data_IF_467250591791
#
_entry.id   IF_467250591791
#
_cell.length_a   1.000
_cell.length_b   1.000
_cell.length_c   1.000
_cell.angle_alpha   90.00
_cell.angle_beta   90.00
_cell.angle_gamma   90.00
#
_symmetry.space_group_name_H-M   'P 1'
#
loop_
_entity.id
_entity.type
_entity.pdbx_description
1 polymer ?
#
# COMPACT_ATOMS: atom_id res chain seq x y z
N UNK A 1 -14.74 10.97 25.69
CA UNK A 1 -14.98 9.78 26.20
C UNK A 1 -15.61 8.70 25.70
N UNK A 2 -15.37 7.69 24.78
CA UNK A 2 -15.61 6.89 24.05
C UNK A 2 -16.45 5.67 25.17
N UNK A 3 -18.05 5.88 24.88
CA UNK A 3 -19.13 5.04 25.86
C UNK A 3 -18.98 3.72 25.69
N UNK A 4 -18.41 3.12 26.52
CA UNK A 4 -17.75 1.71 27.17
C UNK A 4 -19.40 1.35 26.42
N UNK A 5 -20.11 0.11 25.81
CA UNK A 5 -20.66 -0.56 25.48
C UNK A 5 -21.56 -1.56 26.84
N UNK A 6 -21.87 -2.66 26.95
CA UNK A 6 -22.16 -3.56 27.57
C UNK A 6 -21.76 -4.76 27.09
N UNK A 7 -21.14 -4.60 26.11
CA UNK A 7 -20.29 -5.67 25.41
C UNK A 7 -18.84 -5.70 25.46
N UNK A 8 -18.61 -4.99 25.67
CA UNK A 8 -16.81 -4.06 26.21
C UNK A 8 -17.18 -4.17 27.99
N UNK A 9 -17.90 -4.20 28.43
CA UNK A 9 -17.93 -5.15 30.24
C UNK A 9 -17.64 -6.26 30.09
N UNK A 10 -18.22 -7.37 29.24
CA UNK A 10 -18.50 -8.39 29.29
C UNK A 10 -17.02 -9.55 28.76
N UNK A 11 -16.35 -8.64 27.69
CA UNK A 11 -15.42 -9.13 26.84
C UNK A 11 -14.12 -8.73 27.63
N UNK A 12 -13.06 -9.60 27.59
CA UNK A 12 -11.77 -9.12 28.30
C UNK A 12 -11.06 -8.60 27.13
N UNK A 13 -10.09 -8.06 26.62
CA UNK A 13 -9.08 -7.65 25.65
C UNK A 13 -8.23 -8.97 25.51
N UNK A 14 -7.82 -9.08 24.26
CA UNK A 14 -6.79 -9.84 23.87
C UNK A 14 -5.57 -9.81 23.87
N UNK A 15 -4.48 -10.61 24.70
CA UNK A 15 -3.51 -10.04 25.31
C UNK A 15 -2.47 -11.58 24.64
N UNK A 16 -1.53 -10.41 23.94
CA UNK A 16 -0.47 -11.74 23.09
C UNK A 16 0.52 -11.99 23.79
N UNK A 17 0.47 -12.84 24.88
CA UNK A 17 1.38 -13.33 26.19
C UNK A 17 2.57 -14.83 25.39
N UNK A 18 2.36 -14.98 24.30
CA UNK A 18 3.30 -16.17 23.67
C UNK A 18 3.69 -15.67 22.39
N UNK A 19 5.07 -16.32 21.97
CA UNK A 19 5.84 -15.94 20.73
C UNK A 19 3.94 -16.62 19.64
N UNK A 20 4.72 -15.51 18.46
CA UNK A 20 3.71 -15.87 17.74
C UNK A 20 4.23 -16.34 16.42
N UNK A 21 3.54 -17.52 15.75
CA UNK A 21 3.74 -17.71 14.23
C UNK A 21 2.71 -17.17 13.68
N UNK A 22 3.53 -17.11 12.24
CA UNK A 22 2.74 -15.65 11.68
C UNK A 22 2.63 -16.49 10.08
N UNK A 23 1.25 -17.00 9.68
CA UNK A 23 0.80 -17.85 8.49
C UNK A 23 0.40 -17.03 7.62
N UNK A 24 0.73 -16.29 6.50
CA UNK A 24 0.47 -15.05 5.63
C UNK A 24 -0.02 -16.32 4.12
N UNK A 25 -1.23 -15.92 4.28
CA UNK A 25 -2.10 -16.67 2.63
C UNK A 25 -1.74 -15.20 1.97
N UNK A 26 -1.84 -15.21 0.88
CA UNK A 26 -1.54 -14.27 -0.75
C UNK A 26 0.07 -13.48 0.18
N UNK A 27 0.41 -13.56 0.83
CA UNK A 27 2.21 -13.05 1.56
C UNK A 27 2.64 -11.84 1.00
N UNK A 28 2.61 -11.88 -0.21
CA UNK A 28 3.64 -11.13 -1.33
C UNK A 28 4.78 -11.32 -0.74
N UNK A 29 5.11 -9.65 -0.73
CA UNK A 29 6.53 -9.85 0.30
C UNK A 29 6.76 -9.39 1.71
N UNK A 30 5.88 -10.15 1.96
CA UNK A 30 5.96 -9.86 3.85
C UNK A 30 5.51 -8.98 4.38
N UNK A 31 4.70 -7.77 4.11
CA UNK A 31 4.23 -6.89 4.65
C UNK A 31 4.03 -6.71 6.26
N UNK A 32 3.12 -7.99 6.86
CA UNK A 32 2.77 -8.17 8.14
C UNK A 32 3.85 -8.68 8.75
N UNK A 33 4.93 -9.44 8.43
CA UNK A 33 5.91 -10.09 9.16
C UNK A 33 7.12 -8.75 9.04
N UNK A 34 7.05 -7.48 8.07
CA UNK A 34 7.72 -6.26 8.42
C UNK A 34 6.94 -5.33 9.30
N UNK A 35 5.96 -5.14 9.77
CA UNK A 35 5.10 -4.80 10.74
C UNK A 35 5.45 -5.82 12.15
N UNK A 36 5.35 -6.60 12.19
CA UNK A 36 5.96 -7.76 13.44
C UNK A 36 6.76 -7.17 13.80
N UNK A 37 7.93 -7.34 12.93
CA UNK A 37 9.05 -6.86 13.24
C UNK A 37 10.06 -5.62 13.61
N UNK A 38 8.91 -4.72 12.89
CA UNK A 38 8.65 -2.90 13.40
C UNK A 38 8.31 -2.69 14.28
N UNK A 39 7.54 -3.53 14.91
CA UNK A 39 6.96 -3.45 16.91
C UNK A 39 7.55 -4.52 17.63
N UNK A 40 8.90 -4.76 17.04
CA UNK A 40 9.97 -5.90 17.57
C UNK A 40 8.89 -6.47 18.57
N UNK A 41 8.40 -7.65 17.83
CA UNK A 41 7.45 -8.53 18.81
C UNK A 41 8.27 -9.99 18.17
N UNK A 42 8.07 -11.01 19.28
CA UNK A 42 8.51 -11.80 19.10
C UNK A 42 7.89 -13.25 18.15
N UNK A 43 8.25 -13.19 17.02
CA UNK A 43 7.33 -14.21 16.00
C UNK A 43 8.70 -15.15 15.20
N UNK A 44 7.90 -16.00 14.56
CA UNK A 44 8.08 -16.63 13.63
C UNK A 44 7.69 -16.66 12.30
N UNK A 45 8.21 -16.10 10.90
CA UNK A 45 7.49 -16.62 9.97
C UNK A 45 7.51 -18.05 9.72
N UNK A 46 6.20 -18.76 10.11
CA UNK A 46 5.62 -19.55 10.23
C UNK A 46 5.41 -20.52 8.82
N UNK A 47 4.35 -19.90 8.35
CA UNK A 47 3.81 -20.25 6.70
C UNK A 47 3.93 -18.99 5.74
N UNK A 48 4.26 -19.54 4.37
CA UNK A 48 4.08 -18.26 3.46
C UNK A 48 3.32 -19.30 2.52
N UNK A 49 2.11 -18.26 2.34
CA UNK A 49 1.44 -18.96 1.07
C UNK A 49 1.22 -18.13 -0.21
N UNK A 50 2.27 -18.37 -1.08
CA UNK A 50 2.17 -17.09 -2.17
C UNK A 50 2.31 -17.99 -3.82
N UNK A 51 1.88 -17.60 -4.60
CA UNK A 51 2.14 -18.48 -6.21
C UNK A 51 3.14 -17.25 -7.00
N UNK A 52 3.30 -16.10 -6.63
CA UNK A 52 4.21 -14.94 -7.46
C UNK A 52 5.42 -15.64 -7.13
N UNK A 53 6.08 -16.57 -7.73
CA UNK A 53 8.00 -16.82 -7.65
C UNK A 53 9.09 -15.89 -7.51
N UNK A 54 8.25 -14.94 -7.78
CA UNK A 54 8.86 -13.40 -7.79
C UNK A 54 9.06 -12.85 -6.17
N UNK A 55 7.56 -12.69 -5.82
CA UNK A 55 7.14 -11.98 -4.75
C UNK A 55 7.92 -13.07 -3.27
N UNK A 56 7.60 -14.32 -3.63
CA UNK A 56 8.26 -15.48 -2.73
C UNK A 56 10.03 -14.97 -2.63
N UNK A 57 10.65 -15.04 -3.72
CA UNK A 57 12.34 -14.65 -4.05
C UNK A 57 12.57 -13.67 -3.00
N UNK A 58 11.62 -12.40 -3.25
CA UNK A 58 11.40 -11.14 -2.29
C UNK A 58 11.46 -11.16 -1.02
N UNK A 59 10.16 -12.23 -0.86
CA UNK A 59 10.42 -12.34 0.78
C UNK A 59 11.14 -13.25 1.12
N UNK A 60 11.32 -14.22 0.64
CA UNK A 60 12.79 -14.55 1.44
C UNK A 60 14.00 -14.04 1.66
N UNK A 61 14.34 -13.24 0.93
CA UNK A 61 15.08 -12.37 0.84
C UNK A 61 15.63 -10.86 1.62
N UNK A 62 13.93 -10.86 2.32
CA UNK A 62 13.76 -9.56 3.02
C UNK A 62 13.92 -10.24 4.69
N UNK A 63 13.60 -11.31 4.51
CA UNK A 63 12.88 -12.02 5.85
C UNK A 63 13.94 -12.86 6.16
N UNK A 64 15.35 -13.58 4.99
CA UNK A 64 16.32 -14.66 5.53
C UNK A 64 14.96 -15.66 5.45
N UNK A 65 14.48 -16.25 4.92
CA UNK A 65 13.54 -17.51 4.82
C UNK A 65 14.15 -18.55 3.28
N UNK A 66 13.18 -19.59 2.97
CA UNK A 66 13.48 -20.46 1.94
C UNK A 66 12.19 -21.18 1.15
N UNK A 67 10.77 -20.51 1.82
CA UNK A 67 9.72 -20.52 1.19
C UNK A 67 9.47 -21.09 -0.37
N UNK A 68 8.77 -21.76 -0.71
CA UNK A 68 8.90 -21.96 -2.09
C UNK A 68 7.21 -21.51 -2.62
N UNK A 69 6.87 -21.18 -3.91
CA UNK A 69 5.81 -20.93 -4.61
C UNK A 69 4.98 -22.07 -4.43
N UNK A 70 3.66 -21.32 -3.54
CA UNK A 70 2.59 -22.59 -3.07
C UNK A 70 1.42 -21.53 -3.83
N UNK A 71 0.54 -22.55 -4.30
CA UNK A 71 -1.00 -22.06 -5.10
C UNK A 71 -1.55 -23.04 -3.75
N UNK A 72 -2.49 -21.83 -2.66
CA UNK A 72 -3.18 -21.72 -2.01
C UNK A 72 -4.68 -23.17 -2.19
N UNK A 73 -5.11 -23.29 -3.91
CA UNK A 73 -5.86 -24.21 -3.99
C UNK A 73 -5.38 -25.73 -3.64
N UNK A 74 -4.71 -26.15 -3.62
CA UNK A 74 -3.45 -27.08 -3.83
C UNK A 74 -3.14 -27.87 -1.88
N UNK A 75 -3.31 -26.52 -1.29
CA UNK A 75 -3.08 -26.99 -0.05
C UNK A 75 -4.01 -27.62 0.95
N UNK A 76 -4.16 -28.30 1.88
CA UNK A 76 -4.88 -28.76 2.71
C UNK A 76 -4.95 -28.25 3.99
N UNK A 77 -6.10 -28.26 4.81
CA UNK A 77 -6.15 -27.95 6.45
C UNK A 77 -5.07 -28.22 6.97
N UNK A 78 -4.58 -29.14 7.28
CA UNK A 78 -3.24 -29.73 7.62
C UNK A 78 -1.89 -29.08 7.47
N UNK A 79 -1.76 -28.36 5.67
CA UNK A 79 -0.96 -28.25 5.79
C UNK A 79 -0.25 -26.40 6.14
N UNK A 80 -1.74 -26.08 7.02
CA UNK A 80 -1.45 -24.81 7.68
C UNK A 80 -0.53 -25.13 9.11
N UNK A 81 -0.09 -26.71 9.42
CA UNK A 81 0.60 -26.85 10.67
C UNK A 81 -0.17 -26.34 11.95
N UNK A 82 -1.05 -26.05 12.29
CA UNK A 82 -1.28 -25.51 13.70
C UNK A 82 -1.47 -25.96 14.54
N UNK A 83 -0.50 -26.27 15.14
CA UNK A 83 0.02 -27.50 16.55
C UNK A 83 0.31 -26.54 18.11
N UNK A 84 0.28 -27.04 19.13
CA UNK A 84 0.74 -26.34 20.17
C UNK A 84 -0.09 -25.23 20.00
N UNK A 85 -1.06 -25.02 20.43
CA UNK A 85 -1.90 -23.90 20.28
C UNK A 85 -1.88 -23.14 21.88
N UNK A 86 -1.20 -24.21 22.85
CA UNK A 86 -0.67 -23.64 24.33
C UNK A 86 0.30 -22.97 24.21
N UNK A 87 1.01 -23.24 23.39
CA UNK A 87 2.62 -22.59 22.96
C UNK A 87 2.76 -21.28 22.52
N UNK A 88 1.72 -21.62 21.66
CA UNK A 88 2.35 -19.86 20.43
C UNK A 88 0.75 -19.31 20.03
N UNK A 89 0.68 -18.50 19.79
CA UNK A 89 -0.51 -17.60 19.25
C UNK A 89 -0.22 -17.80 17.54
N UNK A 90 -1.21 -18.44 17.12
CA UNK A 90 -1.03 -18.08 15.51
C UNK A 90 -1.85 -17.27 14.78
N UNK A 91 -1.39 -16.25 13.87
CA UNK A 91 -1.77 -15.34 13.24
C UNK A 91 -1.78 -15.37 12.10
N UNK A 92 -3.18 -15.66 11.55
CA UNK A 92 -3.50 -15.83 9.98
C UNK A 92 -3.74 -14.35 9.69
N UNK A 93 -2.90 -14.27 8.62
CA UNK A 93 -3.19 -13.19 7.81
C UNK A 93 -3.78 -13.39 5.96
N UNK A 94 -4.41 -12.67 5.45
CA UNK A 94 -5.24 -13.24 4.24
C UNK A 94 -5.70 -11.91 3.49
N UNK A 95 -4.92 -11.28 2.48
CA UNK A 95 -4.98 -10.51 1.46
C UNK A 95 -5.24 -10.85 0.27
N UNK A 96 -6.98 -11.53 -0.16
CA UNK A 96 -6.93 -12.40 -1.35
C UNK A 96 -6.67 -11.01 -2.41
N UNK A 97 -6.84 -11.48 -3.93
CA UNK A 97 -6.81 -10.28 -4.79
C UNK A 97 -8.23 -10.01 -5.00
N UNK A 98 -8.29 -8.70 -4.80
CA UNK A 98 -9.62 -7.43 -5.16
C UNK A 98 -9.54 -6.88 -6.74
N UNK A 99 -8.78 -7.42 -7.66
CA UNK A 99 -9.13 -7.43 -8.99
C UNK A 99 -10.27 -7.47 -9.38
N UNK A 100 -11.43 -8.36 -8.90
CA UNK A 100 -12.67 -8.53 -9.09
C UNK A 100 -13.71 -7.96 -8.22
N UNK A 101 -13.52 -6.90 -7.19
CA UNK A 101 -13.75 -6.03 -6.36
C UNK A 101 -13.87 -4.34 -7.11
N UNK A 102 -13.43 -4.27 -7.25
CA UNK A 102 -13.26 -2.44 -8.06
C UNK A 102 -14.03 -2.33 -9.29
N UNK A 103 -14.73 -1.13 -8.97
CA UNK A 103 -15.83 -0.78 -9.94
C UNK A 103 -14.95 -0.92 -11.39
N UNK A 104 -13.25 -1.02 -11.50
CA UNK A 104 -12.91 -0.77 -12.71
C UNK A 104 -12.58 -1.80 -13.21
N UNK A 105 -12.83 -3.00 -12.42
CA UNK A 105 -12.96 -4.85 -13.07
C UNK A 105 -14.43 -4.83 -13.35
N UNK A 106 -14.80 -6.08 -13.80
CA UNK A 106 -15.54 -6.64 -14.47
C UNK A 106 -16.86 -6.82 -13.79
N UNK A 107 -16.90 -6.30 -12.48
CA UNK A 107 -18.23 -6.14 -11.41
C UNK A 107 -18.37 -7.83 -11.13
N UNK A 108 -17.67 -8.60 -11.14
CA UNK A 108 -18.13 -10.39 -11.15
C UNK A 108 -18.26 -10.25 -9.43
N UNK A 109 -17.39 -9.55 -8.82
CA UNK A 109 -17.54 -9.73 -7.48
C UNK A 109 -16.63 -10.80 -6.46
N UNK A 110 -16.83 -11.53 -5.31
CA UNK A 110 -16.06 -12.25 -5.01
C UNK A 110 -17.26 -13.39 -4.57
N UNK A 111 -17.97 -13.65 -4.97
CA UNK A 111 -19.27 -14.87 -4.86
C UNK A 111 -18.79 -16.31 -4.72
N UNK A 112 -19.12 -17.11 -3.90
CA UNK A 112 -18.51 -18.42 -3.77
C UNK A 112 -19.06 -19.06 -4.76
N UNK A 113 -17.75 -20.03 -5.74
CA UNK A 113 -18.28 -20.57 -6.55
C UNK A 113 -17.89 -19.51 -8.37
N UNK A 114 -17.77 -18.31 -8.39
CA UNK A 114 -17.89 -17.49 -9.45
C UNK A 114 -16.60 -17.52 -10.02
N UNK A 115 -15.59 -18.36 -9.49
CA UNK A 115 -14.21 -18.74 -10.52
C UNK A 115 -13.38 -17.25 -10.82
N UNK A 116 -14.18 -16.31 -9.88
CA UNK A 116 -13.04 -14.94 -10.23
C UNK A 116 -11.99 -14.55 -9.39
N UNK A 117 -10.65 -13.94 -9.30
CA UNK A 117 -9.50 -13.99 -8.70
C UNK A 117 -10.12 -13.73 -7.00
N UNK A 118 -11.45 -12.82 -6.81
CA UNK A 118 -11.41 -12.54 -5.90
C UNK A 118 -12.53 -13.50 -4.66
N UNK A 119 -12.85 -14.67 -5.55
CA UNK A 119 -13.15 -15.84 -4.99
C UNK A 119 -12.36 -16.49 -4.64
N UNK A 120 -11.37 -16.45 -4.19
CA UNK A 120 -10.42 -16.93 -3.71
C UNK A 120 -10.44 -16.91 -1.76
N UNK A 121 -11.28 -15.99 -1.48
CA UNK A 121 -11.68 -15.76 -0.37
C UNK A 121 -11.84 -17.34 0.62
N UNK A 122 -12.91 -18.14 -0.62
CA UNK A 122 -13.09 -19.29 -0.45
C UNK A 122 -12.62 -20.26 -0.19
N UNK A 123 -11.44 -20.49 -0.52
CA UNK A 123 -10.22 -20.95 -0.37
C UNK A 123 -9.73 -21.03 1.06
N UNK A 124 -9.57 -19.65 1.81
CA UNK A 124 -9.29 -19.25 3.30
C UNK A 124 -10.91 -19.95 3.93
N UNK A 125 -11.99 -20.09 3.48
CA UNK A 125 -13.23 -20.62 4.21
C UNK A 125 -12.32 -22.68 4.02
N UNK A 126 -11.97 -23.00 3.38
CA UNK A 126 -12.01 -24.38 3.11
C UNK A 126 -11.19 -24.75 3.84
N UNK A 127 -9.54 -23.93 4.12
CA UNK A 127 -8.83 -24.31 4.80
C UNK A 127 -9.01 -24.13 6.55
N UNK A 128 -9.85 -22.74 6.78
CA UNK A 128 -10.14 -23.05 7.76
C UNK A 128 -11.22 -23.91 8.44
N UNK A 129 -11.92 -24.84 7.68
CA UNK A 129 -12.99 -25.64 7.88
C UNK A 129 -11.86 -27.10 8.11
N UNK A 130 -11.00 -27.54 7.22
CA UNK A 130 -10.46 -28.33 7.40
C UNK A 130 -9.42 -28.69 8.64
N UNK A 131 -8.97 -27.38 8.84
CA UNK A 131 -7.54 -27.49 10.01
C UNK A 131 -8.55 -27.70 11.27
N UNK A 132 -7.74 -29.08 12.39
CA UNK A 132 -8.33 -29.06 13.25
C UNK A 132 -8.36 -28.16 14.29
N UNK A 133 -7.00 -27.07 14.80
CA UNK A 133 -7.10 -26.25 15.70
C UNK A 133 -6.91 -24.93 14.50
N UNK A 134 -7.67 -23.71 15.04
CA UNK A 134 -7.98 -22.76 14.86
C UNK A 134 -6.98 -21.47 15.03
N UNK A 135 -6.34 -20.86 13.89
CA UNK A 135 -5.55 -19.74 14.46
C UNK A 135 -6.35 -19.06 15.29
N UNK A 136 -5.60 -17.95 16.52
CA UNK A 136 -6.48 -17.49 17.43
C UNK A 136 -6.83 -15.48 17.19
N UNK A 137 -5.83 -15.71 15.74
CA UNK A 137 -6.14 -14.03 15.46
C UNK A 137 -6.17 -14.52 14.04
N UNK A 138 -7.21 -13.81 13.26
CA UNK A 138 -7.15 -13.84 11.66
C UNK A 138 -7.24 -11.94 11.42
N UNK A 139 -6.11 -11.50 10.54
CA UNK A 139 -6.36 -10.38 10.01
C UNK A 139 -6.50 -10.23 8.34
N UNK A 140 -7.46 -9.94 8.09
CA UNK A 140 -7.98 -9.41 6.76
C UNK A 140 -7.61 -8.64 6.02
N UNK A 141 -6.66 -8.43 5.08
CA UNK A 141 -6.98 -6.78 4.40
C UNK A 141 -6.90 -6.63 3.20
N UNK A 142 -7.93 -5.96 2.35
CA UNK A 142 -8.40 -5.69 1.09
C UNK A 142 -9.03 -4.21 0.83
N UNK A 143 -9.42 -4.12 -0.61
CA UNK A 143 -10.45 -2.63 -0.35
C UNK A 143 -11.64 -2.25 0.01
N UNK A 144 -11.83 -0.75 0.49
CA UNK A 144 -12.95 -0.86 0.56
C UNK A 144 -14.61 -1.57 0.33
N UNK A 145 -14.43 -1.55 -1.06
CA UNK A 145 -14.98 -2.27 -2.12
C UNK A 145 -15.43 -3.60 -1.52
N UNK A 146 -14.75 -4.20 -0.44
CA UNK A 146 -15.09 -5.90 -0.25
C UNK A 146 -16.69 -5.60 0.47
N UNK A 147 -16.53 -4.94 1.51
CA UNK A 147 -17.76 -4.39 2.31
C UNK A 147 -18.61 -3.75 1.88
N UNK A 148 -18.64 -2.90 0.34
CA UNK A 148 -19.62 -1.86 -0.20
C UNK A 148 -20.74 -2.88 -0.56
N UNK A 149 -21.92 -2.26 -0.75
CA UNK A 149 -23.39 -2.20 -1.33
C UNK A 149 -23.25 -3.45 -2.20
N UNK A 150 -24.21 -4.01 -2.63
CA UNK A 150 -24.54 -5.21 -3.04
C UNK A 150 -23.98 -6.38 -2.95
N UNK A 151 -23.49 -7.33 -4.22
CA UNK A 151 -22.83 -8.57 -4.39
C UNK A 151 -21.77 -8.73 -3.51
N UNK A 152 -20.80 -7.52 -3.26
CA UNK A 152 -19.41 -7.61 -2.42
C UNK A 152 -20.33 -7.87 -0.77
N UNK A 153 -20.97 -6.83 -0.35
CA UNK A 153 -21.34 -6.59 1.14
C UNK A 153 -22.01 -8.00 1.10
N UNK A 154 -23.20 -8.85 0.72
CA UNK A 154 -23.59 -10.15 0.63
C UNK A 154 -22.61 -11.14 1.20
N UNK A 155 -21.70 -11.29 -0.01
CA UNK A 155 -20.81 -12.38 0.27
C UNK A 155 -19.59 -12.17 1.97
N UNK A 156 -19.31 -10.45 1.77
CA UNK A 156 -18.61 -10.46 3.11
C UNK A 156 -19.63 -10.97 4.19
N UNK A 157 -20.93 -10.47 4.57
CA UNK A 157 -21.98 -10.79 5.56
C UNK A 157 -21.42 -12.29 5.35
N UNK A 158 -21.84 -13.45 4.82
CA UNK A 158 -21.43 -14.84 4.49
C UNK A 158 -20.29 -15.23 5.10
N UNK A 159 -19.14 -14.58 4.83
CA UNK A 159 -18.09 -14.27 5.11
C UNK A 159 -17.80 -14.58 6.96
N UNK A 160 -18.53 -13.77 7.17
CA UNK A 160 -18.77 -13.14 8.98
C UNK A 160 -19.22 -14.00 9.65
N UNK A 161 -20.15 -14.37 9.26
CA UNK A 161 -21.41 -15.13 9.76
C UNK A 161 -20.57 -16.73 9.49
N UNK A 162 -19.84 -17.01 9.03
CA UNK A 162 -19.07 -18.53 9.06
C UNK A 162 -17.94 -18.49 10.12
N UNK A 163 -16.91 -16.99 9.91
CA UNK A 163 -16.22 -17.03 10.89
C UNK A 163 -16.36 -16.97 12.24
N UNK A 164 -18.38 -16.24 12.49
CA UNK A 164 -19.04 -16.75 13.56
C UNK A 164 -19.29 -18.00 14.10
N UNK A 165 -19.40 -18.99 13.13
CA UNK A 165 -19.61 -20.21 13.32
C UNK A 165 -18.53 -21.14 13.59
N UNK A 166 -17.33 -20.48 13.72
CA UNK A 166 -15.83 -21.20 14.02
C UNK A 166 -15.77 -20.44 15.86
N UNK A 167 -16.60 -19.51 15.59
CA UNK A 167 -16.29 -18.68 17.02
C UNK A 167 -15.31 -17.77 17.47
N UNK A 168 -15.40 -17.45 15.96
CA UNK A 168 -14.23 -16.01 16.01
C UNK A 168 -15.50 -14.82 16.11
N UNK A 169 -14.86 -13.49 16.87
CA UNK A 169 -15.75 -12.13 16.79
C UNK A 169 -15.13 -11.18 15.81
N UNK A 170 -15.28 -10.88 15.02
CA UNK A 170 -14.82 -10.17 14.34
C UNK A 170 -15.21 -8.06 13.71
N UNK A 171 -13.90 -7.34 14.21
CA UNK A 171 -14.30 -5.96 13.63
C UNK A 171 -13.41 -5.64 12.49
N UNK A 172 -14.70 -4.38 11.98
CA UNK A 172 -14.12 -4.23 10.64
C UNK A 172 -14.01 -2.65 10.96
N UNK A 173 -12.87 -2.62 10.26
CA UNK A 173 -12.46 -0.57 9.98
C UNK A 173 -11.54 -0.72 8.59
N UNK A 174 -11.87 1.06 7.95
CA UNK A 174 -11.30 1.13 7.05
C UNK A 174 -10.17 2.10 7.27
N UNK A 175 -9.34 1.73 7.32
CA UNK A 175 -7.71 2.51 7.29
C UNK A 175 -7.65 3.41 6.14
N UNK A 176 -7.32 4.48 6.68
CA UNK A 176 -6.25 5.54 5.43
C UNK A 176 -5.08 5.98 5.85
N UNK A 177 -4.25 4.71 4.77
CA UNK A 177 -2.85 4.82 4.96
C UNK A 177 -2.12 6.32 5.01
N UNK A 178 -2.90 7.07 4.73
CA UNK A 178 -1.55 8.83 4.70
C UNK A 178 -2.00 9.37 6.26
N UNK A 179 -2.79 8.48 7.26
CA UNK A 179 -2.66 8.80 9.00
C UNK A 179 -1.53 8.16 9.19
N UNK A 180 -0.58 7.78 9.20
CA UNK A 180 0.97 7.32 9.15
C UNK A 180 2.09 7.15 8.12
N UNK A 181 1.63 7.38 6.66
CA UNK A 181 2.63 7.21 5.67
C UNK A 181 2.37 8.21 4.87
N UNK A 182 3.02 9.24 4.22
CA UNK A 182 3.19 9.67 3.11
C UNK A 182 2.22 8.90 1.76
N UNK A 183 1.18 7.85 2.08
CA UNK A 183 0.60 7.41 1.19
C UNK A 183 -0.71 7.39 0.93
N UNK A 184 -1.73 7.87 -0.11
CA UNK A 184 -2.93 7.80 -0.13
C UNK A 184 -3.12 6.44 -0.33
N UNK A 185 -3.56 5.50 0.84
CA UNK A 185 -4.21 4.22 0.63
C UNK A 185 -5.44 3.87 1.61
N UNK A 186 -6.47 3.62 1.08
CA UNK A 186 -7.85 3.22 2.01
C UNK A 186 -7.53 2.03 1.68
N UNK A 187 -7.94 1.22 2.92
CA UNK A 187 -7.92 -0.41 2.90
C UNK A 187 -8.67 -0.70 3.85
N UNK A 188 -9.75 -1.68 3.69
CA UNK A 188 -10.22 -2.39 5.01
C UNK A 188 -9.42 -3.53 5.49
N UNK A 189 -9.61 -3.32 6.79
CA UNK A 189 -9.00 -4.21 7.74
C UNK A 189 -10.08 -4.64 8.55
N UNK A 190 -9.57 -5.95 8.90
CA UNK A 190 -10.86 -7.29 9.20
C UNK A 190 -10.19 -8.08 10.47
N UNK A 191 -10.39 -7.76 11.85
CA UNK A 191 -9.62 -8.53 12.94
C UNK A 191 -10.75 -9.49 13.34
N UNK A 192 -10.12 -10.97 13.29
CA UNK A 192 -11.66 -11.94 13.77
C UNK A 192 -10.38 -12.56 15.35
N UNK A 193 -11.10 -12.65 16.08
CA UNK A 193 -10.74 -13.36 17.13
C UNK A 193 -11.21 -14.60 18.22
N UNK A 194 -10.44 -15.59 18.40
CA UNK A 194 -11.17 -16.76 18.48
C UNK A 194 -11.22 -16.64 20.42
N UNK A 195 -12.67 -16.32 20.57
CA UNK A 195 -13.45 -16.47 21.59
C UNK A 195 -13.97 -15.05 22.08
N UNK A 196 -14.30 -15.00 23.01
CA UNK A 196 -15.00 -13.60 23.27
C UNK A 196 -13.98 -12.54 23.95
N UNK A 197 -13.83 -12.07 22.83
CA UNK A 197 -12.70 -10.37 23.45
C UNK A 197 -13.28 -9.35 22.14
N UNK A 198 -12.43 -8.28 22.77
CA UNK A 198 -12.94 -7.09 22.76
C UNK A 198 -11.76 -6.61 21.75
N UNK A 199 -11.48 -5.66 20.62
CA UNK A 199 -10.81 -5.26 19.90
C UNK A 199 -11.31 -3.80 19.39
N UNK A 200 -10.03 -2.86 19.55
CA UNK A 200 -10.44 -1.30 19.25
C UNK A 200 -9.24 -1.12 18.12
N UNK A 201 -9.87 -0.84 17.55
CA UNK A 201 -8.25 -0.35 16.28
C UNK A 201 -7.37 0.96 16.83
N UNK A 202 -6.69 1.46 16.17
CA UNK A 202 -5.72 2.75 16.88
C UNK A 202 -6.04 3.67 16.32
N UNK A 203 -6.12 4.72 16.65
CA UNK A 203 -6.38 6.12 16.41
C UNK A 203 -5.35 6.31 15.75
N UNK A 204 -5.95 6.52 14.24
CA UNK A 204 -5.26 7.90 13.07
C UNK A 204 -4.72 8.93 13.94
N UNK A 205 -3.33 8.97 13.51
CA UNK A 205 -2.81 10.50 13.69
C UNK A 205 -1.86 11.23 12.54
N UNK A 206 -1.51 12.38 12.42
CA UNK A 206 -1.49 13.56 11.12
C UNK A 206 0.06 12.89 11.01
N UNK A 207 0.16 12.42 9.58
CA UNK A 207 1.97 12.22 9.00
C UNK A 207 2.24 13.25 8.46
N UNK A 208 3.66 13.55 9.62
CA UNK A 208 3.97 14.85 8.99
C UNK A 208 5.13 14.76 7.60
N UNK A 209 5.00 13.47 7.33
CA UNK A 209 5.93 12.91 5.94
C UNK A 209 5.83 13.33 4.88
N UNK A 210 6.29 13.73 4.04
CA UNK A 210 5.63 13.56 2.35
C UNK A 210 6.37 12.76 1.97
N UNK A 211 6.67 12.45 0.52
CA UNK A 211 6.67 11.18 -0.54
C UNK A 211 8.32 11.62 -0.54
N UNK A 212 9.04 12.96 -1.00
CA UNK A 212 10.21 13.15 -0.52
C UNK A 212 11.05 12.58 0.25
N UNK A 213 10.64 12.12 1.65
CA UNK A 213 11.30 11.76 2.92
C UNK A 213 11.56 10.68 2.60
N UNK A 214 11.48 9.70 1.34
CA UNK A 214 11.40 8.42 1.31
C UNK A 214 12.34 8.01 0.13
N UNK A 215 12.23 9.06 -0.62
CA UNK A 215 13.54 9.03 -1.74
C UNK A 215 14.78 9.05 -1.33
N UNK A 216 15.53 8.59 -2.43
CA UNK A 216 16.69 8.19 -2.42
C UNK A 216 17.58 9.65 -2.49
N UNK A 217 18.72 9.77 -1.86
CA UNK A 217 19.11 11.05 -2.53
C UNK A 217 20.35 10.85 -3.86
N UNK A 218 20.68 9.87 -3.87
CA UNK A 218 21.82 9.21 -5.17
C UNK A 218 21.00 7.85 -5.93
N UNK A 219 20.34 7.81 -7.44
CA UNK A 219 19.66 7.01 -7.84
C UNK A 219 20.07 6.60 -9.47
N UNK A 220 20.55 5.35 -9.73
CA UNK A 220 21.57 4.96 -10.76
C UNK A 220 20.60 5.78 -12.16
N UNK A 221 21.52 6.44 -12.81
CA UNK A 221 20.75 6.82 -14.14
C UNK A 221 19.54 6.03 -15.12
N UNK A 222 19.74 4.93 -14.96
CA UNK A 222 18.80 4.23 -15.00
C UNK A 222 17.60 3.85 -14.92
N UNK A 223 17.65 4.72 -13.95
CA UNK A 223 15.93 5.25 -13.31
C UNK A 223 15.29 5.98 -13.61
N UNK A 224 15.87 7.31 -14.00
CA UNK A 224 15.43 8.32 -14.17
C UNK A 224 14.90 8.38 -16.28
N UNK A 225 13.69 9.40 -16.16
CA UNK A 225 12.93 9.18 -16.91
C UNK A 225 13.59 10.13 -18.37
N UNK A 226 13.52 9.20 -19.13
CA UNK A 226 14.40 10.37 -20.27
C UNK A 226 13.57 10.71 -21.72
N UNK A 227 12.43 9.80 -21.94
CA UNK A 227 11.56 10.46 -22.81
C UNK A 227 11.44 11.29 -22.93
N UNK A 228 10.95 11.80 -24.50
CA UNK A 228 10.68 13.09 -24.57
C UNK A 228 9.83 13.65 -24.48
N UNK A 229 8.57 12.47 -24.48
CA UNK A 229 7.17 13.14 -23.23
C UNK A 229 7.47 13.60 -22.20
N UNK A 230 7.84 13.05 -21.42
CA UNK A 230 8.40 13.69 -20.02
C UNK A 230 9.04 14.72 -19.86
N UNK A 231 10.68 15.28 -20.84
CA UNK A 231 11.10 16.87 -21.04
C UNK A 231 9.82 17.54 -21.58
N UNK A 232 8.97 17.08 -22.56
CA UNK A 232 7.77 17.98 -22.94
C UNK A 232 6.58 18.47 -21.73
N UNK A 233 6.10 17.68 -21.03
CA UNK A 233 5.48 17.72 -19.68
C UNK A 233 6.37 18.16 -18.42
N UNK A 234 7.54 17.91 -18.46
CA UNK A 234 8.85 18.99 -16.97
C UNK A 234 8.22 20.55 -17.98
N UNK A 235 8.53 20.78 -19.00
CA UNK A 235 8.44 22.12 -19.69
C UNK A 235 7.39 22.59 -19.55
N UNK A 236 6.61 21.91 -19.46
CA UNK A 236 5.22 22.89 -19.54
C UNK A 236 4.41 23.23 -18.18
N UNK A 237 4.72 22.18 -17.31
CA UNK A 237 4.72 22.24 -15.74
C UNK A 237 5.80 23.40 -15.46
N UNK A 238 6.87 23.55 -15.58
CA UNK A 238 8.00 25.06 -15.23
C UNK A 238 6.94 25.94 -16.32
N UNK A 239 6.33 26.10 -17.41
CA UNK A 239 5.30 27.34 -17.51
C UNK A 239 4.37 27.32 -16.86
N UNK A 240 3.56 26.68 -16.73
CA UNK A 240 2.28 26.90 -15.49
C UNK A 240 2.45 27.39 -14.24
N UNK A 241 4.22 27.29 -14.01
CA UNK A 241 4.46 27.77 -12.81
C UNK A 241 4.26 26.81 -11.31
N UNK A 242 3.99 25.37 -12.31
CA UNK A 242 3.55 24.42 -11.03
C UNK A 242 4.82 23.86 -10.71
N UNK A 243 6.09 23.92 -11.36
CA UNK A 243 7.45 23.36 -10.73
C UNK A 243 7.89 24.64 -10.75
N UNK A 244 8.64 24.82 -9.83
CA UNK A 244 10.08 26.06 -9.90
C UNK A 244 11.34 25.83 -10.20
N UNK A 245 11.46 27.24 -11.78
CA UNK A 245 12.47 26.99 -11.85
C UNK A 245 13.85 26.84 -10.94
N UNK A 246 14.67 25.89 -11.09
CA UNK A 246 16.06 26.05 -10.55
C UNK A 246 16.88 26.90 -11.62
N UNK A 247 17.17 28.36 -11.40
CA UNK A 247 18.08 28.94 -12.07
C UNK A 247 19.61 28.26 -11.85
N UNK A 248 19.60 27.00 -11.44
CA UNK A 248 21.06 26.28 -11.53
C UNK A 248 21.32 25.38 -11.99
N UNK A 249 20.28 25.07 -13.29
CA UNK A 249 20.45 23.87 -13.91
C UNK A 249 20.51 24.26 -15.49
N UNK A 250 20.26 25.56 -15.89
CA UNK A 250 20.83 26.13 -16.71
C UNK A 250 22.37 25.97 -17.10
N UNK A 251 23.03 26.19 -16.58
CA UNK A 251 25.15 25.86 -16.79
C UNK A 251 25.31 24.93 -16.92
N UNK A 252 24.78 23.87 -16.71
CA UNK A 252 24.90 22.36 -17.82
C UNK A 252 24.81 22.69 -18.86
N UNK A 253 23.30 22.38 -19.32
CA UNK A 253 22.41 22.47 -20.56
C UNK A 253 23.63 23.37 -21.80
N UNK A 254 23.44 24.37 -21.03
CA UNK A 254 24.07 25.48 -22.01
C UNK A 254 25.63 24.95 -21.94
N UNK A 255 26.56 24.42 -21.23
CA UNK A 255 27.74 24.17 -21.32
C UNK A 255 27.79 22.70 -22.50
N UNK A 256 26.90 22.24 -22.94
CA UNK A 256 26.84 21.36 -23.98
C UNK A 256 26.05 21.95 -25.38
N UNK A 257 25.61 22.83 -25.19
CA UNK A 257 24.85 23.44 -26.33
C UNK A 257 26.26 24.83 -26.80
N UNK A 258 26.41 25.20 -25.87
CA UNK A 258 27.77 25.97 -26.34
C UNK A 258 29.26 25.67 -27.24
N UNK A 259 29.05 24.00 -27.40
CA UNK A 259 29.86 23.48 -28.31
C UNK A 259 29.76 23.86 -29.37
N UNK A 260 28.57 24.11 -29.76
CA UNK A 260 27.67 24.09 -31.31
C UNK A 260 27.56 25.43 -31.99
N UNK A 261 27.81 26.41 -31.62
CA UNK A 261 27.36 27.84 -31.86
C UNK A 261 28.47 28.33 -31.14
N UNK A 262 29.72 28.65 -32.48
CA UNK A 262 30.60 29.99 -32.05
C UNK A 262 29.93 30.55 -33.40
N UNK A 263 29.25 31.72 -33.50
CA UNK A 263 29.39 33.19 -33.69
C UNK A 263 28.27 34.42 -33.43
N UNK A 264 29.28 35.15 -32.82
CA UNK A 264 28.68 36.82 -32.39
C UNK A 264 27.23 36.78 -32.18
N UNK A 265 27.27 37.80 -31.24
CA UNK A 265 27.14 39.11 -30.77
C UNK A 265 26.92 40.02 -29.80
N UNK A 266 27.57 40.70 -29.77
CA UNK A 266 27.77 41.33 -27.72
C UNK A 266 26.02 42.13 -27.93
N UNK A 267 25.92 42.50 -26.56
CA UNK A 267 24.91 43.22 -25.95
C UNK A 267 25.43 43.58 -24.57
N UNK A 268 24.99 44.25 -23.96
CA UNK A 268 25.68 44.80 -22.45
C UNK A 268 24.45 44.92 -21.95
N UNK A 269 24.43 45.36 -20.55
CA UNK A 269 24.03 44.42 -19.52
C UNK A 269 22.88 45.91 -18.95
N UNK A 270 22.08 45.99 -18.78
CA UNK A 270 20.59 47.25 -17.86
C UNK A 270 20.66 46.44 -17.54
N UNK A 271 20.27 47.21 -15.86
CA UNK A 271 20.26 47.47 -14.51
C UNK A 271 18.60 46.68 -14.30
N UNK A 272 18.60 46.47 -12.91
CA UNK A 272 17.88 46.48 -11.64
C UNK A 272 16.04 45.75 -12.01
N UNK A 273 16.12 45.02 -10.86
CA UNK A 273 14.80 44.97 -10.81
C UNK A 273 15.13 44.62 -8.83
N UNK A 274 14.26 45.21 -7.68
CA UNK A 274 14.71 45.05 -6.83
C UNK A 274 13.48 44.50 -6.16
N UNK A 275 14.60 43.52 -5.09
CA UNK A 275 13.64 42.58 -4.32
C UNK A 275 12.32 43.07 -3.04
N UNK A 276 11.24 42.13 -3.71
CA UNK A 276 10.13 41.52 -3.15
C UNK A 276 10.30 40.36 -2.58
N UNK A 277 10.69 40.54 -1.08
CA UNK A 277 10.70 39.47 -0.15
C UNK A 277 9.12 39.56 0.14
N UNK A 278 8.48 38.55 -0.27
CA UNK A 278 7.19 38.45 0.05
C UNK A 278 7.31 37.27 1.14
N UNK A 279 6.86 37.25 2.37
CA UNK A 279 6.43 36.26 3.58
C UNK A 279 6.01 35.15 2.94
N UNK A 280 6.35 34.05 2.59
CA UNK A 280 5.11 32.53 2.59
C UNK A 280 4.98 32.18 4.08
N UNK A 281 3.55 32.25 4.47
CA UNK A 281 2.85 32.28 5.09
C UNK A 281 2.93 30.80 4.97
N UNK A 282 3.14 30.24 6.37
CA UNK A 282 2.84 28.42 6.32
C UNK A 282 1.71 28.51 6.35
N UNK A 283 1.17 27.99 5.51
CA UNK A 283 -0.03 27.20 4.73
C UNK A 283 -0.17 26.24 5.73
N UNK A 284 -0.40 25.50 7.04
CA UNK A 284 -0.81 24.78 7.68
C UNK A 284 -1.61 23.83 6.23
N UNK A 285 -1.00 22.86 6.03
CA UNK A 285 -1.58 21.55 4.91
C UNK A 285 -2.31 20.77 5.86
N UNK A 286 -3.84 21.10 5.06
CA UNK A 286 -5.05 20.51 6.07
C UNK A 286 -5.14 19.51 4.76
N UNK A 287 -4.98 18.14 5.54
CA UNK A 287 -5.23 17.19 4.90
C UNK A 287 -4.19 16.80 3.71
N UNK A 288 -3.55 15.65 3.62
CA UNK A 288 -2.17 15.33 2.31
C UNK A 288 -2.89 14.72 1.25
N UNK A 289 -3.12 15.88 0.28
CA UNK A 289 -4.00 15.62 -0.74
C UNK A 289 -3.36 14.60 -1.89
N UNK A 290 -4.09 14.10 -2.78
CA UNK A 290 -2.93 14.01 -4.13
C UNK A 290 -2.96 14.95 -5.01
N UNK A 291 -1.47 15.64 -5.16
CA UNK A 291 -1.28 16.43 -6.15
C UNK A 291 -1.12 15.86 -7.55
N UNK A 292 -2.06 16.18 -8.58
CA UNK A 292 -1.61 15.37 -10.12
C UNK A 292 -1.38 16.68 -10.13
N UNK A 293 -0.31 16.09 -11.34
CA UNK A 293 0.73 17.32 -12.47
C UNK A 293 0.05 17.43 -13.67
N UNK A 294 -0.57 15.88 -14.04
CA UNK A 294 -0.67 15.92 -15.78
C UNK A 294 -0.50 14.32 -15.79
N UNK A 295 -0.64 14.34 -17.30
CA UNK A 295 -0.81 12.86 -17.91
C UNK A 295 0.40 12.99 -18.65
N UNK A 296 1.16 11.57 -18.96
CA UNK A 296 2.39 11.26 -20.22
C UNK A 296 1.83 11.13 -21.68
N UNK A 297 0.17 10.73 -21.55
CA UNK A 297 -0.13 10.44 -22.44
C UNK A 297 -1.66 11.06 -23.06
N UNK A 298 -1.68 11.05 -24.52
CA UNK A 298 -3.24 11.83 -24.76
C UNK A 298 -4.44 11.38 -23.98
N UNK A 299 -4.30 10.55 -23.61
CA UNK A 299 -5.80 9.47 -22.95
C UNK A 299 -5.61 9.24 -21.61
N UNK A 300 -5.84 10.10 -20.67
CA UNK A 300 -6.02 10.27 -18.94
C UNK A 300 -6.00 8.85 -18.53
N UNK A 301 -5.26 7.94 -18.07
CA UNK A 301 -5.35 6.70 -17.38
C UNK A 301 -4.69 7.35 -15.87
N UNK A 302 -5.10 6.38 -15.03
CA UNK A 302 -4.44 6.17 -13.50
C UNK A 302 -3.15 6.13 -13.84
N UNK A 303 -2.22 5.10 -14.17
CA UNK A 303 -0.68 4.78 -14.53
C UNK A 303 -0.19 5.67 -15.32
N UNK A 304 -0.60 6.77 -15.91
CA UNK A 304 0.08 7.69 -16.89
C UNK A 304 0.07 9.15 -16.07
N UNK A 305 -1.12 9.21 -14.88
CA UNK A 305 -0.69 10.42 -14.17
C UNK A 305 0.81 10.53 -13.51
N UNK A 306 1.02 11.91 -13.46
CA UNK A 306 1.93 11.97 -12.58
C UNK A 306 1.83 13.27 -10.85
N UNK A 307 2.37 12.49 -10.52
CA UNK A 307 2.14 13.21 -8.95
C UNK A 307 3.65 14.12 -8.59
N UNK A 308 3.26 15.30 -7.67
CA UNK A 308 4.37 15.90 -6.77
C UNK A 308 5.06 15.07 -6.19
N UNK A 309 6.35 15.44 -5.59
CA UNK A 309 7.08 14.91 -4.74
C UNK A 309 6.48 15.28 -3.22
N UNK A 310 5.97 16.44 -3.11
CA UNK A 310 5.40 16.82 -1.72
C UNK A 310 4.03 16.96 -1.37
N UNK A 311 3.52 15.79 -2.19
CA UNK A 311 2.14 15.16 -1.88
C UNK A 311 2.47 13.83 -1.27
N UNK A 312 1.30 13.27 -1.13
CA UNK A 312 0.96 11.90 -1.18
C UNK A 312 1.05 10.98 -2.08
N UNK A 313 1.80 9.61 -1.95
CA UNK A 313 2.02 9.03 -3.72
C UNK A 313 0.19 8.06 -3.65
N UNK A 314 0.00 7.64 -5.13
CA UNK A 314 -0.95 6.60 -5.05
C UNK A 314 -0.62 5.46 -4.49
N UNK A 315 -1.53 4.50 -4.10
CA UNK A 315 -1.35 2.98 -4.05
C UNK A 315 -1.24 2.49 -5.50
N UNK A 316 -0.05 1.95 -5.37
CA UNK A 316 0.67 0.72 -6.42
C UNK A 316 -0.74 -0.15 -6.63
N UNK A 317 -0.44 -0.52 -7.59
CA UNK A 317 -1.59 -1.61 -7.96
C UNK A 317 -0.67 -2.97 -8.41
N UNK A 318 -1.69 -4.09 -8.38
CA UNK A 318 -1.36 -5.40 -8.68
C UNK A 318 -0.43 -5.27 -10.49
N UNK A 319 -1.02 -4.55 -11.30
CA UNK A 319 -0.72 -4.51 -12.43
C UNK A 319 0.07 -2.96 -12.78
N UNK A 320 0.67 -1.96 -12.21
CA UNK A 320 1.84 -1.46 -11.94
C UNK A 320 3.17 -1.99 -13.12
N UNK A 321 3.18 -3.43 -12.70
CA UNK A 321 4.65 -3.52 -13.34
C UNK A 321 4.43 -3.43 -14.87
N UNK A 322 3.40 -3.36 -15.63
CA UNK A 322 3.31 -3.10 -17.08
C UNK A 322 3.66 -1.72 -16.98
N UNK A 323 2.89 -0.74 -16.20
CA UNK A 323 2.32 0.40 -16.45
C UNK A 323 3.17 0.82 -14.69
N UNK A 324 4.16 1.44 -14.25
CA UNK A 324 4.87 2.20 -13.02
C UNK A 324 4.48 3.37 -12.74
N UNK A 325 3.99 3.93 -12.16
CA UNK A 325 3.43 5.09 -11.37
C UNK A 325 5.10 5.87 -11.76
N UNK A 326 4.70 7.28 -12.82
CA UNK A 326 5.82 8.58 -12.96
C UNK A 326 6.01 9.51 -11.77
N UNK A 327 6.88 9.81 -11.47
CA UNK A 327 7.34 11.03 -10.18
C UNK A 327 8.43 11.22 -10.77
N UNK A 328 8.00 13.30 -10.60
CA UNK A 328 8.78 13.76 -11.28
C UNK A 328 9.59 14.71 -10.13
N UNK A 329 10.77 13.98 -9.85
CA UNK A 329 11.56 14.34 -8.86
C UNK A 329 12.48 15.99 -9.42
N UNK A 330 12.38 17.17 -9.02
CA UNK A 330 13.38 17.78 -9.73
C UNK A 330 14.35 18.06 -8.91
N UNK A 331 15.54 17.25 -9.11
CA UNK A 331 16.73 17.55 -8.74
C UNK A 331 17.12 19.05 -8.36
N UNK A 332 17.14 19.19 -7.24
CA UNK A 332 17.83 20.33 -6.98
C UNK A 332 19.08 19.90 -6.72
N UNK A 333 20.34 20.86 -8.06
CA UNK A 333 21.40 20.96 -8.56
C UNK A 333 21.93 21.84 -7.51
#
# INVERSE_FOLDING_TARGET
>A
MEQMTIFDLMNEEFHINKPIRLIELFGGIGSQAMALKSLGLDFESYRLVEIDKYAVASYNAIHGTDFVPTDITQLKGEDLGIVDTDKYIYLLTYSFPCQSLSVAGLGHGMEEGSGTRSSLLWEVKRLLTETKNKPQILLMENVPQVHSEGKNLKSFIKWQQFLESLGYISFTEDIQANQYVAQSRNRCFCISLLGKYTYHFPQGHTCDKVMKDYLEDEVDEKYYITSEKAHELIDKLVKEGKIPVDRQTDRQTDRQLSCLSNQDQSIEPTQSLQEKTGAFQESVVKDQELLSMGFLTDKPHESTEVFSEEGASRCLQATENKHPQKIIQVKRI
#
